data_IF_702097712525
#
_entry.id   IF_702097712525
#
_cell.length_a   1.000
_cell.length_b   1.000
_cell.length_c   1.000
_cell.angle_alpha   90.00
_cell.angle_beta   90.00
_cell.angle_gamma   90.00
#
_symmetry.space_group_name_H-M   'P 1'
#
loop_
_entity.id
_entity.type
_entity.pdbx_description
1 polymer ?
#
# COMPACT_ATOMS: atom_id res chain seq x y z
N UNK A 1 18.51 66.26 -16.14
CA UNK A 1 18.31 65.30 -17.43
C UNK A 1 16.97 64.79 -17.12
N UNK A 2 15.83 65.04 -17.91
CA UNK A 2 15.42 63.91 -18.59
C UNK A 2 15.68 62.40 -18.93
N UNK A 3 15.05 61.55 -19.31
CA UNK A 3 13.66 61.17 -19.40
C UNK A 3 13.14 59.78 -18.89
N UNK A 4 11.32 59.82 -18.45
CA UNK A 4 10.45 58.97 -18.35
C UNK A 4 9.95 59.08 -19.60
N UNK A 5 9.82 58.33 -20.81
CA UNK A 5 8.74 58.11 -21.79
C UNK A 5 8.30 56.76 -21.48
N UNK A 6 6.92 56.83 -21.40
CA UNK A 6 6.15 56.29 -22.65
C UNK A 6 5.58 54.72 -22.68
N UNK A 7 4.88 54.19 -22.92
CA UNK A 7 3.75 54.45 -23.76
C UNK A 7 2.18 53.91 -22.74
N UNK A 8 1.10 54.50 -22.45
CA UNK A 8 -0.02 54.37 -23.58
C UNK A 8 -0.52 52.92 -24.03
N UNK A 9 -1.75 52.70 -23.71
CA UNK A 9 -3.34 52.41 -24.82
C UNK A 9 -4.04 51.53 -23.66
N UNK A 10 -5.13 52.38 -23.79
CA UNK A 10 -6.37 51.61 -23.17
C UNK A 10 -6.82 51.31 -24.23
N UNK A 11 -7.96 50.10 -24.12
CA UNK A 11 -8.80 49.47 -25.23
C UNK A 11 -9.09 48.00 -24.62
N UNK A 12 -9.83 47.44 -23.67
CA UNK A 12 -10.40 46.00 -23.51
C UNK A 12 -11.66 46.41 -24.03
N UNK A 13 -11.99 45.93 -25.58
CA UNK A 13 -14.12 45.76 -25.79
C UNK A 13 -14.07 44.94 -25.40
N UNK A 14 -15.42 44.84 -25.06
CA UNK A 14 -16.57 44.15 -24.99
C UNK A 14 -16.41 43.31 -26.20
N UNK A 15 -16.41 42.22 -26.21
CA UNK A 15 -16.91 41.30 -26.62
C UNK A 15 -18.19 40.45 -26.31
N UNK A 16 -18.79 40.54 -26.27
CA UNK A 16 -19.92 39.51 -26.70
C UNK A 16 -19.99 38.10 -27.06
N UNK A 17 -19.82 36.94 -27.26
CA UNK A 17 -20.12 35.92 -27.70
C UNK A 17 -21.08 36.01 -28.72
N UNK A 18 -21.18 35.45 -29.88
CA UNK A 18 -22.09 35.46 -30.57
C UNK A 18 -23.20 34.34 -30.97
N UNK A 19 -24.36 34.55 -30.84
CA UNK A 19 -25.38 33.41 -31.08
C UNK A 19 -25.20 31.86 -32.22
N UNK A 20 -24.47 31.15 -32.06
CA UNK A 20 -24.54 30.04 -32.40
C UNK A 20 -24.96 29.00 -32.03
N UNK A 21 -26.30 28.34 -31.18
CA UNK A 21 -26.29 26.69 -30.44
C UNK A 21 -26.04 25.91 -31.43
N UNK A 22 -24.49 25.85 -31.64
CA UNK A 22 -24.43 24.28 -32.08
C UNK A 22 -25.33 23.30 -30.76
N UNK A 23 -26.00 22.06 -31.40
CA UNK A 23 -26.08 20.77 -30.35
C UNK A 23 -24.60 20.64 -30.00
N UNK A 24 -24.29 21.24 -29.00
CA UNK A 24 -22.98 20.02 -28.32
C UNK A 24 -23.80 18.76 -28.13
N UNK A 25 -23.45 17.89 -29.39
CA UNK A 25 -23.71 16.45 -29.03
C UNK A 25 -23.27 15.97 -27.73
N UNK A 26 -23.47 15.92 -26.44
CA UNK A 26 -22.96 14.93 -25.30
C UNK A 26 -21.55 14.30 -25.87
N UNK A 27 -20.42 14.80 -25.33
CA UNK A 27 -19.41 14.15 -25.54
C UNK A 27 -19.87 12.51 -24.62
N UNK A 28 -19.61 11.32 -25.16
CA UNK A 28 -19.80 10.56 -24.07
C UNK A 28 -18.96 10.89 -23.23
N UNK A 29 -19.35 10.63 -21.93
CA UNK A 29 -17.92 10.60 -20.85
C UNK A 29 -17.72 9.07 -21.07
N UNK A 30 -16.24 8.87 -20.90
CA UNK A 30 -16.01 7.90 -21.03
C UNK A 30 -16.16 7.49 -19.41
N UNK A 31 -17.03 6.69 -19.42
CA UNK A 31 -17.25 5.58 -18.12
C UNK A 31 -15.98 5.14 -17.93
N UNK A 32 -15.13 5.82 -17.47
CA UNK A 32 -13.60 5.25 -16.77
C UNK A 32 -14.05 4.66 -15.27
N UNK A 33 -14.66 3.49 -15.49
CA UNK A 33 -14.50 2.05 -14.95
C UNK A 33 -13.64 2.20 -14.54
N UNK A 34 -12.26 2.74 -14.17
CA UNK A 34 -11.04 2.56 -13.00
C UNK A 34 -11.59 2.07 -11.99
N UNK A 35 -12.34 1.26 -11.90
CA UNK A 35 -12.64 0.43 -10.46
C UNK A 35 -11.28 -1.05 -10.59
N UNK A 36 -11.12 -1.59 -9.90
CA UNK A 36 -10.40 -2.26 -9.44
C UNK A 36 -10.49 -3.20 -9.13
N UNK A 37 -10.35 -4.19 -9.67
CA UNK A 37 -11.24 -5.80 -9.68
C UNK A 37 -10.34 -6.09 -8.65
N UNK A 38 -11.34 -7.39 -8.08
CA UNK A 38 -11.06 -8.28 -7.21
C UNK A 38 -9.79 -8.95 -7.44
N UNK A 39 -10.28 -9.07 -9.13
CA UNK A 39 -9.11 -10.05 -9.76
C UNK A 39 -7.70 -8.57 -9.69
N UNK A 40 -7.67 -7.85 -9.89
CA UNK A 40 -6.33 -6.97 -9.75
C UNK A 40 -5.86 -6.86 -8.29
N UNK A 41 -6.68 -6.99 -7.46
CA UNK A 41 -6.13 -6.87 -5.88
C UNK A 41 -5.23 -8.06 -5.91
N UNK A 42 -5.95 -9.45 -6.29
CA UNK A 42 -5.93 -10.32 -6.11
C UNK A 42 -4.28 -10.58 -6.56
N UNK A 43 -4.08 -10.37 -8.24
CA UNK A 43 -2.85 -10.97 -9.54
C UNK A 43 -1.96 -9.65 -8.84
N UNK A 44 -2.12 -8.59 -8.31
CA UNK A 44 -0.81 -7.98 -7.36
C UNK A 44 -0.39 -8.41 -6.57
N UNK A 45 -1.47 -8.96 -5.54
CA UNK A 45 -1.16 -9.43 -4.37
C UNK A 45 -0.19 -10.51 -3.99
N UNK A 46 -0.76 -11.66 -5.53
CA UNK A 46 -0.02 -12.65 -5.77
C UNK A 46 1.56 -12.46 -5.66
N UNK A 47 2.02 -11.30 -6.61
CA UNK A 47 3.28 -10.56 -6.91
C UNK A 47 4.01 -10.24 -5.78
N UNK A 48 3.44 -9.19 -5.22
CA UNK A 48 3.52 -9.26 -3.62
C UNK A 48 4.13 -10.08 -2.74
N UNK A 49 3.06 -11.39 -2.57
CA UNK A 49 3.01 -12.59 -1.41
C UNK A 49 4.68 -12.81 -1.92
N UNK A 50 4.55 -13.60 -3.04
CA UNK A 50 6.16 -14.28 -3.99
C UNK A 50 6.85 -13.88 -3.21
N UNK A 51 7.18 -12.25 -3.64
CA UNK A 51 8.27 -11.38 -3.17
C UNK A 51 8.67 -11.24 -1.72
N UNK A 52 7.51 -11.55 -0.66
CA UNK A 52 7.34 -10.72 0.94
C UNK A 52 8.01 -12.50 0.94
N UNK A 53 7.45 -13.77 0.27
CA UNK A 53 8.12 -15.11 0.55
C UNK A 53 9.74 -15.54 0.44
N UNK A 54 10.12 -14.86 -0.59
CA UNK A 54 11.13 -15.02 -0.69
C UNK A 54 12.45 -14.39 0.37
N UNK A 55 11.54 -12.83 0.41
CA UNK A 55 12.68 -12.09 1.34
C UNK A 55 12.21 -12.33 2.72
N UNK A 56 11.28 -12.93 3.19
CA UNK A 56 11.13 -13.73 4.51
C UNK A 56 11.81 -15.10 4.76
N UNK A 57 11.96 -15.33 3.75
CA UNK A 57 12.39 -16.99 3.75
C UNK A 57 14.02 -17.11 4.21
N UNK A 58 14.72 -16.00 3.49
CA UNK A 58 16.32 -15.87 3.77
C UNK A 58 16.40 -15.00 5.00
N UNK A 59 15.66 -13.94 5.33
CA UNK A 59 15.81 -12.72 6.42
C UNK A 59 16.59 -13.10 7.31
N UNK A 60 16.09 -14.10 8.30
CA UNK A 60 16.01 -14.17 9.58
C UNK A 60 18.06 -15.24 9.46
N UNK A 61 18.57 -15.56 8.57
CA UNK A 61 19.75 -16.09 8.24
C UNK A 61 20.82 -14.58 8.32
N UNK A 62 20.29 -14.14 7.43
CA UNK A 62 21.13 -12.42 7.50
C UNK A 62 21.11 -11.42 8.38
N UNK A 63 20.32 -11.87 9.61
CA UNK A 63 20.77 -11.03 10.79
C UNK A 63 22.04 -10.89 11.52
N UNK A 64 22.50 -9.84 12.09
CA UNK A 64 23.07 -9.86 13.40
C UNK A 64 23.20 -10.77 14.37
N UNK A 65 24.09 -11.33 14.99
CA UNK A 65 24.08 -12.05 16.28
C UNK A 65 23.28 -11.16 16.85
N UNK A 66 23.37 -10.27 17.29
CA UNK A 66 22.97 -9.16 18.47
C UNK A 66 21.52 -8.81 18.36
N UNK A 67 21.46 -9.31 17.40
CA UNK A 67 19.84 -8.58 16.49
C UNK A 67 18.54 -9.12 17.72
N UNK A 68 17.66 -7.79 18.04
CA UNK A 68 16.60 -8.53 18.83
C UNK A 68 15.45 -9.77 18.34
N UNK A 69 15.33 -10.75 19.45
CA UNK A 69 15.00 -12.23 18.97
C UNK A 69 13.45 -11.87 18.23
N UNK A 70 12.42 -10.65 18.15
CA UNK A 70 11.26 -10.33 17.85
C UNK A 70 11.65 -10.83 16.57
N UNK A 71 12.55 -9.91 15.38
CA UNK A 71 13.05 -10.11 14.29
C UNK A 71 12.90 -11.77 13.28
N UNK A 72 12.89 -12.52 14.10
CA UNK A 72 12.70 -13.69 14.21
C UNK A 72 11.05 -14.11 13.56
N UNK A 73 9.91 -13.14 13.93
CA UNK A 73 8.82 -13.27 13.85
C UNK A 73 8.38 -12.70 12.58
N UNK A 74 9.78 -11.92 11.50
CA UNK A 74 9.15 -11.63 10.63
C UNK A 74 8.45 -12.62 9.52
N UNK A 75 8.95 -14.00 9.22
CA UNK A 75 7.76 -14.56 8.40
C UNK A 75 6.21 -14.72 9.05
N UNK A 76 5.84 -14.42 9.92
CA UNK A 76 4.29 -14.41 10.60
C UNK A 76 3.51 -13.22 9.48
N UNK A 77 4.57 -11.93 9.08
CA UNK A 77 3.87 -11.23 8.12
C UNK A 77 3.16 -11.74 6.98
N UNK A 78 3.27 -13.17 6.15
CA UNK A 78 3.34 -13.56 5.32
C UNK A 78 2.20 -14.50 5.34
N UNK A 79 2.28 -15.14 6.89
CA UNK A 79 1.36 -16.19 7.28
C UNK A 79 -0.45 -15.36 7.43
N UNK A 80 -0.42 -13.88 7.01
CA UNK A 80 -1.64 -13.13 7.50
C UNK A 80 -2.74 -13.07 6.31
N UNK A 81 -2.22 -13.15 4.92
CA UNK A 81 -2.89 -13.66 3.74
C UNK A 81 -1.82 -14.13 2.68
N UNK A 82 -2.13 -15.65 3.03
CA UNK A 82 -1.38 -16.34 1.81
C UNK A 82 -2.09 -16.33 0.64
N UNK A 83 -1.68 -17.13 -0.67
CA UNK A 83 -1.88 -16.38 -1.97
C UNK A 83 -3.33 -17.03 -2.39
N UNK A 84 -3.20 -18.87 -1.39
CA UNK A 84 -4.45 -19.63 -1.78
C UNK A 84 -5.47 -18.31 -0.77
N UNK A 85 -5.71 -17.78 -0.37
CA UNK A 85 -6.53 -17.42 0.72
C UNK A 85 -8.41 -17.54 0.21
N UNK A 86 -8.95 -18.57 0.41
CA UNK A 86 -10.11 -18.71 -0.33
C UNK A 86 -11.15 -17.21 0.18
N UNK A 87 -10.89 -16.60 0.66
CA UNK A 87 -11.44 -14.92 0.92
C UNK A 87 -11.54 -14.66 -0.52
N UNK A 88 -10.55 -14.22 -1.07
CA UNK A 88 -10.23 -14.14 -2.58
C UNK A 88 -11.40 -14.41 -3.52
N UNK A 89 -11.58 -15.73 -3.75
CA UNK A 89 -12.44 -16.73 -3.97
C UNK A 89 -14.00 -16.31 -3.88
N UNK A 90 -14.24 -16.63 -2.29
CA UNK A 90 -15.64 -16.86 -1.70
C UNK A 90 -16.25 -15.22 -1.41
N UNK A 91 -15.47 -14.01 -1.78
CA UNK A 91 -16.39 -12.79 -1.53
C UNK A 91 -16.18 -12.43 -0.30
N UNK A 92 -15.34 -12.09 0.55
CA UNK A 92 -15.29 -11.00 1.53
C UNK A 92 -14.39 -10.39 1.75
N UNK A 93 -14.30 -9.14 0.39
CA UNK A 93 -13.80 -8.14 0.13
C UNK A 93 -12.92 -7.21 1.69
N UNK A 94 -14.44 -6.93 2.33
CA UNK A 94 -13.65 -6.48 3.72
C UNK A 94 -12.36 -6.99 4.33
N UNK A 95 -12.31 -8.52 4.57
CA UNK A 95 -11.48 -9.27 5.23
C UNK A 95 -10.10 -9.04 4.50
N UNK A 96 -10.31 -9.38 3.30
CA UNK A 96 -9.32 -9.39 2.32
C UNK A 96 -8.45 -7.85 2.25
N UNK A 97 -9.44 -6.67 2.35
CA UNK A 97 -8.69 -5.51 2.29
C UNK A 97 -7.90 -5.24 3.49
N UNK A 98 -8.65 -5.27 4.66
CA UNK A 98 -7.68 -5.87 6.38
C UNK A 98 -6.54 -6.16 6.21
N UNK A 99 -6.62 -7.61 5.66
CA UNK A 99 -5.61 -8.10 5.92
C UNK A 99 -4.54 -7.39 4.96
N UNK A 100 -4.62 -7.30 3.51
CA UNK A 100 -3.57 -6.62 3.04
C UNK A 100 -3.02 -5.27 3.31
N UNK A 101 -4.28 -4.65 3.95
CA UNK A 101 -3.58 -3.30 4.54
C UNK A 101 -2.22 -3.54 5.79
N UNK A 102 -2.30 -4.30 6.83
CA UNK A 102 -1.88 -5.04 7.86
C UNK A 102 -0.76 -5.31 7.00
N UNK A 103 -0.45 -6.15 6.32
CA UNK A 103 0.93 -6.97 5.76
C UNK A 103 1.61 -5.69 5.22
N UNK A 104 0.83 -5.11 4.24
CA UNK A 104 1.17 -4.17 4.15
C UNK A 104 2.39 -3.00 4.55
N UNK A 105 1.40 -2.42 6.30
CA UNK A 105 1.82 -1.91 7.17
C UNK A 105 3.29 -2.37 8.17
N UNK A 106 3.12 -4.02 8.50
CA UNK A 106 4.38 -4.41 8.85
C UNK A 106 5.31 -4.58 7.93
N UNK A 107 5.37 -5.08 6.57
CA UNK A 107 6.47 -5.19 5.63
C UNK A 107 6.96 -3.70 5.75
N UNK A 108 6.24 -2.33 5.64
CA UNK A 108 7.01 -0.89 5.38
C UNK A 108 7.57 -0.49 7.14
N UNK A 109 7.06 -1.01 7.95
CA UNK A 109 8.09 -0.83 9.36
C UNK A 109 8.92 -2.25 9.15
N UNK A 110 9.49 -3.15 8.96
CA UNK A 110 9.99 -3.94 8.70
C UNK A 110 10.90 -3.67 7.85
N UNK A 111 11.04 -3.01 6.21
CA UNK A 111 11.89 -2.43 5.53
C UNK A 111 12.33 -0.93 5.59
N UNK A 112 11.52 -0.25 6.44
CA UNK A 112 12.62 0.57 7.29
C UNK A 112 12.76 0.81 7.99
N UNK A 113 13.08 -0.20 9.13
CA UNK A 113 13.38 -0.05 10.51
C UNK A 113 14.75 -1.31 10.64
N UNK A 114 14.48 -2.50 9.54
CA UNK A 114 15.27 -3.52 10.10
C UNK A 114 16.39 -3.58 9.68
N UNK A 115 17.00 -3.22 8.14
CA UNK A 115 18.27 -2.70 7.49
C UNK A 115 19.48 -2.68 8.92
N UNK A 116 18.94 -1.48 9.61
CA UNK A 116 20.35 -1.94 10.88
C UNK A 116 20.42 -3.20 11.80
N UNK A 117 20.26 -4.34 11.72
CA UNK A 117 20.12 -5.43 12.05
C UNK A 117 20.39 -6.69 11.39
N UNK A 118 20.79 -5.92 10.03
CA UNK A 118 21.35 -7.06 8.97
C UNK A 118 22.83 -6.87 8.88
N UNK A 119 23.52 -8.21 8.68
CA UNK A 119 24.79 -8.11 8.51
C UNK A 119 25.12 -7.59 7.09
N UNK A 120 26.72 -6.65 7.07
CA UNK A 120 26.45 -5.91 6.44
C UNK A 120 27.04 -6.37 5.13
N UNK A 121 27.42 -8.01 4.58
CA UNK A 121 27.56 -8.69 3.57
C UNK A 121 25.95 -8.72 3.37
N UNK A 122 25.28 -8.59 3.78
CA UNK A 122 23.54 -8.43 3.29
C UNK A 122 23.05 -7.45 2.88
N UNK A 123 23.38 -5.92 2.67
CA UNK A 123 22.94 -4.95 2.39
C UNK A 123 22.69 -4.88 1.36
N UNK A 124 22.86 -5.20 0.17
CA UNK A 124 22.70 -5.17 -1.29
C UNK A 124 21.68 -6.45 -1.77
N UNK A 125 21.63 -7.29 -0.92
CA UNK A 125 20.63 -8.10 -1.00
C UNK A 125 18.93 -7.64 -0.42
N UNK A 126 19.38 -6.69 1.18
CA UNK A 126 18.13 -6.30 1.88
C UNK A 126 17.89 -5.13 0.67
N UNK A 127 18.72 -3.92 0.46
CA UNK A 127 18.27 -3.21 -0.56
C UNK A 127 17.31 -3.42 -1.90
N UNK A 128 18.10 -4.50 -2.51
CA UNK A 128 17.13 -5.23 -3.60
C UNK A 128 16.08 -5.43 -3.41
N UNK A 129 15.84 -6.11 -2.48
CA UNK A 129 14.53 -6.96 -1.95
C UNK A 129 13.33 -6.13 -1.36
N UNK A 130 13.88 -4.92 -0.69
CA UNK A 130 13.24 -3.05 -0.21
C UNK A 130 12.88 -2.86 -1.26
N UNK A 131 13.20 -2.22 -2.20
CA UNK A 131 12.74 -2.04 -3.57
C UNK A 131 11.97 -2.91 -4.27
N UNK A 132 12.08 -4.04 -4.45
CA UNK A 132 11.51 -4.57 -5.30
C UNK A 132 9.89 -4.65 -4.13
N UNK A 133 9.80 -5.33 -3.05
CA UNK A 133 8.47 -4.78 -2.00
C UNK A 133 7.99 -3.71 -2.20
N UNK A 134 8.59 -2.49 -2.02
CA UNK A 134 8.18 -1.03 -2.72
C UNK A 134 7.59 -0.69 -3.04
N UNK A 135 7.97 -1.39 -4.46
CA UNK A 135 6.99 -1.41 -5.86
C UNK A 135 5.55 -2.16 -5.81
N UNK A 136 5.72 -3.33 -5.50
CA UNK A 136 4.94 -4.28 -5.47
C UNK A 136 3.55 -3.57 -4.07
N UNK A 137 3.90 -3.45 -3.25
CA UNK A 137 3.43 -2.70 -2.11
C UNK A 137 2.68 -1.15 -2.27
N UNK A 138 3.33 -0.57 -3.74
CA UNK A 138 2.43 0.58 -4.55
C UNK A 138 1.43 0.14 -5.19
N UNK A 139 1.84 -0.79 -5.56
CA UNK A 139 0.37 -1.60 -6.64
C UNK A 139 -0.46 -2.20 -6.07
N UNK A 140 0.27 -2.83 -4.39
CA UNK A 140 -1.16 -3.27 -3.99
C UNK A 140 -2.13 -1.58 -3.49
N UNK A 141 -1.47 -1.39 -3.01
CA UNK A 141 -1.82 0.38 -2.69
C UNK A 141 -2.59 0.40 -3.42
N UNK A 142 -2.62 0.80 -4.97
CA UNK A 142 -3.26 1.38 -6.05
C UNK A 142 -4.82 0.48 -6.07
N UNK A 143 -4.20 -0.67 -6.27
CA UNK A 143 -5.60 -1.82 -6.23
C UNK A 143 -6.54 -1.57 -4.81
N UNK A 144 -6.19 -1.62 -3.77
CA UNK A 144 -6.73 -1.21 -2.64
C UNK A 144 -7.81 0.49 -2.58
N UNK A 145 -6.52 1.17 -3.10
CA UNK A 145 -7.06 2.52 -2.94
C UNK A 145 -8.23 2.43 -4.26
N UNK A 146 -8.76 2.09 -5.51
CA UNK A 146 -9.48 2.36 -6.25
C UNK A 146 -10.53 0.81 -6.09
N UNK A 147 -10.23 0.01 -5.31
CA UNK A 147 -11.17 -0.75 -4.14
C UNK A 147 -12.68 0.37 -2.98
N UNK A 148 -11.19 0.77 -2.52
CA UNK A 148 -12.20 1.68 -1.68
C UNK A 148 -12.82 2.97 -2.13
N UNK A 149 -12.68 3.32 -2.96
CA UNK A 149 -13.17 4.72 -3.92
C UNK A 149 -14.56 4.09 -4.75
N UNK A 150 -14.90 2.87 -4.36
CA UNK A 150 -16.09 2.35 -4.82
C UNK A 150 -17.32 2.18 -3.34
N UNK A 151 -16.75 2.32 -2.51
CA UNK A 151 -17.89 2.34 -0.74
C UNK A 151 -17.29 3.35 -0.06
N UNK A 152 -18.22 3.99 0.78
CA UNK A 152 -18.45 5.17 1.34
C UNK A 152 -17.24 5.19 3.11
N UNK A 153 -16.54 6.22 3.52
CA UNK A 153 -16.17 6.46 4.72
C UNK A 153 -16.20 5.01 5.46
N UNK A 154 -14.26 4.79 5.05
CA UNK A 154 -14.49 4.14 6.49
C UNK A 154 -12.68 4.78 7.42
N UNK A 155 -12.94 6.26 7.99
CA UNK A 155 -11.28 6.32 8.19
C UNK A 155 -11.45 6.17 9.59
N UNK A 156 -11.63 5.12 10.54
CA UNK A 156 -11.49 4.30 11.74
C UNK A 156 -11.08 3.08 11.69
N UNK A 157 -10.03 2.40 11.11
CA UNK A 157 -9.95 1.49 10.81
C UNK A 157 -7.98 1.51 11.31
N UNK A 158 -7.50 3.21 11.40
CA UNK A 158 -6.51 2.66 11.81
C UNK A 158 -6.19 3.06 13.72
N UNK A 159 -7.19 3.11 14.21
CA UNK A 159 -6.84 3.15 15.51
C UNK A 159 -6.93 1.59 16.13
N UNK A 160 -7.90 0.59 15.69
CA UNK A 160 -8.10 -0.80 16.18
C UNK A 160 -7.10 -1.94 16.00
N UNK A 161 -6.17 -1.78 15.23
CA UNK A 161 -4.60 -2.42 15.41
C UNK A 161 -4.85 -3.72 14.85
N UNK A 162 -3.84 -4.36 15.62
CA UNK A 162 -3.89 -5.94 15.08
C UNK A 162 -4.71 -6.54 15.94
N UNK A 163 -5.07 -5.89 16.78
CA UNK A 163 -6.61 -6.57 17.47
C UNK A 163 -7.70 -6.47 17.00
N UNK A 164 -8.16 -5.50 15.71
CA UNK A 164 -9.08 -6.20 14.90
C UNK A 164 -8.91 -7.49 14.07
N UNK A 165 -8.07 -8.11 13.80
CA UNK A 165 -8.32 -9.28 13.25
C UNK A 165 -8.42 -10.47 13.92
N UNK A 166 -8.83 -10.63 15.08
CA UNK A 166 -8.82 -11.56 15.99
C UNK A 166 -10.72 -11.62 15.71
N UNK A 167 -11.55 -10.50 15.19
CA UNK A 167 -13.27 -11.16 14.85
C UNK A 167 -13.35 -11.21 13.43
N UNK A 168 -12.25 -11.38 12.67
CA UNK A 168 -12.35 -11.64 11.53
C UNK A 168 -11.76 -12.77 10.64
N UNK A 169 -11.26 -13.41 11.68
CA UNK A 169 -10.54 -14.92 11.73
C UNK A 169 -11.14 -15.84 12.02
N UNK A 170 -12.23 -16.03 10.54
CA UNK A 170 -12.92 -17.28 10.34
C UNK A 170 -11.72 -17.89 9.58
N UNK A 171 -10.93 -18.89 10.26
CA UNK A 171 -11.03 -20.40 8.90
C UNK A 171 -9.95 -20.47 8.56
N UNK A 172 -8.54 -19.93 8.05
CA UNK A 172 -7.70 -21.07 7.56
C UNK A 172 -6.76 -21.14 8.62
N UNK A 173 -5.86 -20.28 9.08
CA UNK A 173 -4.51 -20.46 9.79
C UNK A 173 -5.00 -19.86 11.26
N UNK A 174 -4.53 -20.18 12.38
CA UNK A 174 -4.17 -19.32 13.16
C UNK A 174 -3.00 -18.44 13.34
N UNK A 175 -3.13 -17.52 12.71
CA UNK A 175 -2.15 -16.26 12.69
C UNK A 175 -1.71 -15.97 14.88
N UNK A 176 -0.55 -16.20 14.79
CA UNK A 176 0.00 -15.59 16.25
C UNK A 176 0.29 -14.24 16.49
N UNK A 177 -1.07 -13.56 16.46
CA UNK A 177 -0.75 -12.18 16.58
C UNK A 177 -0.11 -11.72 17.72
N UNK A 178 0.28 -12.33 18.76
CA UNK A 178 1.42 -11.75 19.68
C UNK A 178 2.62 -11.52 19.11
N UNK A 179 3.10 -12.66 18.40
CA UNK A 179 4.16 -12.68 17.69
C UNK A 179 4.13 -11.39 16.56
N UNK A 180 3.31 -10.91 16.46
CA UNK A 180 3.09 -9.95 15.69
C UNK A 180 3.27 -8.11 16.28
N UNK A 181 2.90 -8.16 17.41
CA UNK A 181 2.54 -7.15 18.42
C UNK A 181 4.15 -7.35 18.75
N UNK A 182 4.67 -8.52 19.53
CA UNK A 182 6.01 -8.26 19.99
C UNK A 182 6.93 -7.58 18.70
N UNK A 183 6.92 -8.02 17.20
CA UNK A 183 7.92 -7.68 16.59
C UNK A 183 7.01 -6.16 15.98
N UNK A 184 6.78 -5.42 16.10
CA UNK A 184 5.92 -4.20 15.93
C UNK A 184 6.41 -3.47 16.97
N UNK A 185 6.60 -3.90 18.45
CA UNK A 185 7.09 -3.30 19.50
C UNK A 185 8.60 -2.98 19.33
N UNK A 186 9.14 -3.95 19.08
CA UNK A 186 10.75 -4.13 18.70
C UNK A 186 11.32 -3.31 17.58
N UNK A 187 10.54 -2.97 16.64
CA UNK A 187 10.46 -2.32 15.44
C UNK A 187 10.17 -0.36 15.48
N UNK A 188 9.34 -0.51 16.25
CA UNK A 188 9.05 1.25 17.11
C UNK A 188 9.90 1.51 17.94
N UNK A 189 10.48 0.57 18.93
CA UNK A 189 11.61 0.98 19.95
C UNK A 189 13.09 1.64 19.45
N UNK A 190 13.14 0.81 17.82
CA UNK A 190 14.31 1.28 17.28
C UNK A 190 14.33 2.49 16.38
N UNK A 191 13.39 3.18 16.90
CA UNK A 191 13.26 4.28 15.59
C UNK A 191 14.07 5.41 15.94
#
# INVERSE_FOLDING_TARGET
>A
MLPIRSLFIDKLFFITPPRSLRRVTPYPSPSLSIMGTMEELHDNYGKFYAQLLEFVGDFTNRLLPDAPRELQFVPVVADILPEDDPDFSTGDPDGVVQRALIIKQMTQLVLARARQFVQEGSYEWYDNHAGMLNIWLSLVSLSLATFQLADQENTEYLDTGIGAICTGFKSYRAIDVDKLRALQDVLIASA
#
